data_IF_699907015929
#
_entry.id   IF_699907015929
#
_cell.length_a   1.000
_cell.length_b   1.000
_cell.length_c   1.000
_cell.angle_alpha   90.00
_cell.angle_beta   90.00
_cell.angle_gamma   90.00
#
_symmetry.space_group_name_H-M   'P 1'
#
loop_
_entity.id
_entity.type
_entity.pdbx_description
1 polymer ?
#
# COMPACT_ATOMS: atom_id res chain seq x y z
N UNK A 1 25.22 -25.88 25.55
CA UNK A 1 25.81 -24.65 24.76
C UNK A 1 25.52 -24.86 23.26
N UNK A 2 24.85 -24.19 22.33
CA UNK A 2 24.73 -23.91 20.59
C UNK A 2 23.26 -23.34 20.49
N UNK A 3 23.44 -22.29 20.87
CA UNK A 3 22.39 -21.35 20.54
C UNK A 3 22.86 -20.47 18.86
N UNK A 4 22.52 -21.23 18.09
CA UNK A 4 22.46 -20.89 17.10
C UNK A 4 21.54 -20.05 16.38
N UNK A 5 20.76 -18.73 16.94
CA UNK A 5 20.35 -17.62 16.57
C UNK A 5 20.27 -16.89 15.42
N UNK A 6 20.21 -17.06 14.68
CA UNK A 6 19.75 -17.09 13.67
C UNK A 6 18.56 -16.04 13.32
N UNK A 7 18.82 -14.70 13.48
CA UNK A 7 18.06 -13.85 13.28
C UNK A 7 17.23 -13.70 12.17
N UNK A 8 16.13 -14.15 11.55
CA UNK A 8 15.63 -14.55 10.98
C UNK A 8 14.21 -13.25 11.31
N UNK A 9 13.48 -12.74 10.26
CA UNK A 9 12.28 -11.63 10.56
C UNK A 9 11.21 -12.57 11.38
N UNK A 10 11.44 -12.90 12.90
CA UNK A 10 10.22 -13.79 13.45
C UNK A 10 10.32 -14.58 14.52
N UNK A 11 11.16 -13.56 15.34
CA UNK A 11 10.94 -14.57 16.93
C UNK A 11 9.71 -13.31 17.73
N UNK A 12 8.89 -13.82 17.51
CA UNK A 12 7.35 -12.80 18.40
C UNK A 12 7.47 -13.89 19.80
N UNK A 13 7.94 -13.21 20.56
CA UNK A 13 8.22 -12.79 21.86
C UNK A 13 7.02 -11.28 22.59
N UNK A 14 5.79 -12.11 23.19
CA UNK A 14 4.66 -11.08 23.66
C UNK A 14 3.82 -10.19 22.75
N UNK A 15 2.62 -10.08 22.98
CA UNK A 15 1.94 -9.04 22.64
C UNK A 15 1.63 -7.70 22.09
N UNK A 16 2.46 -7.02 20.69
CA UNK A 16 2.22 -6.30 20.16
C UNK A 16 2.54 -6.75 18.55
N UNK A 17 1.65 -7.32 18.01
CA UNK A 17 2.20 -6.75 16.86
C UNK A 17 1.12 -5.36 16.74
N UNK A 18 1.85 -4.32 16.16
CA UNK A 18 0.83 -3.30 16.00
C UNK A 18 0.46 -3.08 14.88
N UNK A 19 -0.83 -2.51 15.35
CA UNK A 19 -2.18 -2.93 14.29
C UNK A 19 -1.92 -1.19 13.60
N UNK A 20 -1.53 -1.14 12.49
CA UNK A 20 -1.12 -0.09 11.88
C UNK A 20 -2.60 0.13 10.43
N UNK A 21 -3.31 0.33 10.87
CA UNK A 21 -4.23 1.03 10.23
C UNK A 21 -4.58 2.66 9.42
N UNK A 22 -3.81 2.49 8.15
CA UNK A 22 -4.63 3.63 6.74
C UNK A 22 -5.42 3.37 6.77
N UNK A 23 -6.30 4.46 5.97
CA UNK A 23 -7.68 4.24 5.12
C UNK A 23 -6.60 4.94 4.20
N UNK A 24 -7.61 4.79 3.23
CA UNK A 24 -7.08 5.48 1.79
C UNK A 24 -7.44 6.97 1.52
N UNK A 25 -6.40 7.90 0.44
CA UNK A 25 -7.01 9.53 1.25
C UNK A 25 -7.88 9.44 -0.06
N UNK A 26 -8.37 8.12 -1.03
CA UNK A 26 -9.46 8.33 -1.95
C UNK A 26 -9.87 7.63 -1.54
N UNK A 27 -11.61 7.52 -1.38
CA UNK A 27 -12.46 6.88 -0.75
C UNK A 27 -13.40 6.80 -1.92
N UNK A 28 -13.70 7.51 -2.61
CA UNK A 28 -14.77 7.81 -3.85
C UNK A 28 -14.01 6.78 -4.84
N UNK A 29 -15.43 6.51 -5.45
CA UNK A 29 -15.47 5.73 -7.10
C UNK A 29 -14.50 6.60 -7.72
N UNK A 30 -14.73 7.49 -8.30
CA UNK A 30 -13.69 8.84 -9.34
C UNK A 30 -13.37 9.58 -8.24
N UNK A 31 -11.99 9.54 -8.94
CA UNK A 31 -11.09 10.76 -8.29
C UNK A 31 -11.22 11.84 -8.78
N UNK A 32 -11.74 12.77 -8.30
CA UNK A 32 -11.40 14.61 -8.85
C UNK A 32 -10.27 15.25 -8.47
N UNK A 33 -10.06 16.02 -9.39
CA UNK A 33 -8.86 17.22 -9.18
C UNK A 33 -9.39 17.65 -7.45
N UNK A 34 -10.58 17.70 -6.75
CA UNK A 34 -10.39 18.29 -5.74
C UNK A 34 -9.45 16.76 -4.32
N UNK A 35 -10.01 15.54 -5.05
CA UNK A 35 -9.52 14.70 -4.08
C UNK A 35 -7.73 14.62 -4.51
N UNK A 36 -7.34 14.54 -5.46
CA UNK A 36 -5.90 14.84 -6.10
C UNK A 36 -5.07 15.96 -5.20
N UNK A 37 -5.71 16.87 -4.71
CA UNK A 37 -4.99 17.86 -3.86
C UNK A 37 -5.25 17.67 -2.49
N UNK A 38 -5.64 16.59 -2.42
CA UNK A 38 -5.91 15.97 -0.78
C UNK A 38 -4.40 15.20 -0.46
N UNK A 39 -3.27 14.80 -1.34
CA UNK A 39 -2.37 14.43 -1.19
C UNK A 39 -1.39 15.36 -0.78
N UNK A 40 -1.88 16.78 -0.82
CA UNK A 40 -0.71 17.58 -0.40
C UNK A 40 -0.13 17.53 1.28
N UNK A 41 -1.49 17.20 1.84
CA UNK A 41 -1.86 17.12 3.49
C UNK A 41 -1.03 15.66 3.84
N UNK A 42 -0.86 14.54 2.65
CA UNK A 42 -0.19 13.68 2.54
C UNK A 42 1.31 13.48 2.10
N UNK A 43 2.42 14.43 2.44
CA UNK A 43 3.92 14.35 1.40
C UNK A 43 4.22 13.30 1.07
N UNK A 44 4.82 12.58 1.95
CA UNK A 44 5.29 11.04 1.39
C UNK A 44 4.46 10.41 0.20
N UNK A 45 2.79 10.28 0.16
CA UNK A 45 2.20 10.00 -0.35
C UNK A 45 2.02 10.95 -2.38
N UNK A 46 2.42 12.17 -1.62
CA UNK A 46 2.49 12.87 -2.83
C UNK A 46 3.70 12.81 -3.74
N UNK A 47 5.12 12.90 -3.06
CA UNK A 47 5.99 12.92 -3.80
C UNK A 47 6.21 11.36 -4.40
N UNK A 48 5.86 10.35 -3.90
CA UNK A 48 5.97 8.52 -4.15
C UNK A 48 4.74 8.54 -5.90
N UNK A 49 3.81 8.93 -5.59
CA UNK A 49 2.90 9.24 -6.61
C UNK A 49 3.09 10.51 -7.86
N UNK A 50 4.11 11.19 -7.89
CA UNK A 50 4.73 12.50 -8.14
C UNK A 50 5.35 12.17 -9.39
N UNK A 51 6.70 10.90 -8.66
CA UNK A 51 7.42 10.15 -8.93
C UNK A 51 6.74 8.91 -9.82
N UNK A 52 6.20 8.21 -8.89
CA UNK A 52 5.35 6.98 -10.03
C UNK A 52 4.68 7.41 -11.01
N UNK A 53 3.78 8.66 -11.55
CA UNK A 53 3.03 8.99 -12.35
C UNK A 53 4.40 9.75 -13.34
N UNK A 54 5.18 10.22 -13.52
CA UNK A 54 6.82 10.03 -14.46
C UNK A 54 6.49 8.85 -15.58
N UNK A 55 6.46 7.87 -14.61
CA UNK A 55 6.84 6.44 -15.06
C UNK A 55 6.22 5.64 -15.71
N UNK A 56 4.97 6.26 -14.98
CA UNK A 56 3.70 5.47 -16.03
C UNK A 56 2.82 5.94 -17.19
N UNK A 57 3.96 7.03 -17.69
CA UNK A 57 3.33 7.86 -19.02
C UNK A 57 3.73 7.45 -20.23
N UNK A 58 4.47 5.90 -20.00
CA UNK A 58 4.80 5.47 -21.44
C UNK A 58 3.95 4.02 -22.49
N UNK A 59 2.60 4.57 -21.73
CA UNK A 59 1.64 3.50 -22.55
C UNK A 59 1.47 2.04 -22.09
N UNK A 60 2.47 1.41 -21.63
CA UNK A 60 2.92 0.12 -21.12
C UNK A 60 1.93 0.16 -19.62
N UNK A 61 1.95 -0.99 -19.72
CA UNK A 61 1.38 -1.99 -18.53
C UNK A 61 2.18 -1.76 -17.19
N UNK A 62 2.09 -1.51 -16.08
CA UNK A 62 2.85 -1.77 -14.79
C UNK A 62 3.03 -2.52 -13.94
N UNK A 63 3.64 -3.50 -13.25
CA UNK A 63 3.38 -4.08 -12.11
C UNK A 63 3.90 -3.66 -11.27
N UNK A 64 3.43 -3.47 -9.89
CA UNK A 64 3.60 -2.88 -8.77
C UNK A 64 3.76 -3.88 -7.59
N UNK A 65 4.67 -3.94 -6.56
CA UNK A 65 4.34 -5.17 -5.56
C UNK A 65 4.40 -3.75 -4.82
N UNK A 66 3.53 -3.73 -3.44
CA UNK A 66 3.85 -3.21 -2.07
C UNK A 66 3.64 -4.42 -1.02
N UNK A 67 4.81 -4.06 -0.70
CA UNK A 67 5.57 -4.99 0.74
C UNK A 67 5.82 -3.93 1.89
N UNK A 68 4.67 -4.90 2.74
CA UNK A 68 4.06 -4.45 3.86
C UNK A 68 2.88 -3.42 3.60
N UNK A 69 2.37 -3.71 2.87
CA UNK A 69 1.12 -2.81 2.41
C UNK A 69 0.06 -2.53 3.18
N UNK A 70 0.05 -2.93 4.47
CA UNK A 70 -0.52 -2.93 5.88
C UNK A 70 -2.08 -3.40 5.32
N UNK A 71 -3.10 -2.07 5.84
CA UNK A 71 -4.79 -2.43 5.37
C UNK A 71 -5.18 -2.23 3.62
N UNK A 72 -3.97 -1.63 2.76
CA UNK A 72 -4.13 -1.75 1.57
C UNK A 72 -4.77 -0.36 0.63
N UNK A 73 -4.17 0.57 1.83
CA UNK A 73 -4.25 1.59 1.77
C UNK A 73 -3.82 2.41 0.58
N UNK A 74 -2.16 1.85 -0.13
CA UNK A 74 -1.66 2.73 -0.94
C UNK A 74 -2.28 1.64 -2.24
N UNK A 75 -2.17 0.56 -1.98
CA UNK A 75 -2.78 -0.02 -3.13
C UNK A 75 -3.81 0.02 -3.99
N UNK A 76 -4.94 0.47 -2.71
CA UNK A 76 -6.28 0.69 -3.44
C UNK A 76 -6.18 2.39 -3.97
N UNK A 77 -5.38 3.51 -3.43
CA UNK A 77 -5.10 4.20 -4.36
C UNK A 77 -4.24 4.50 -5.60
N UNK A 78 -3.32 3.66 -6.00
CA UNK A 78 -2.87 3.55 -6.93
C UNK A 78 -3.68 2.75 -7.67
N UNK A 79 -4.45 2.07 -7.86
CA UNK A 79 -5.24 1.07 -8.06
C UNK A 79 -6.36 2.36 -9.18
N UNK A 80 -6.42 3.55 -8.32
CA UNK A 80 -7.76 4.45 -8.67
C UNK A 80 -7.25 5.13 -9.19
N UNK A 81 -5.82 5.78 -9.10
CA UNK A 81 -5.71 7.07 -9.60
C UNK A 81 -4.71 6.06 -11.29
N UNK A 82 -4.42 5.01 -11.52
CA UNK A 82 -4.01 4.28 -12.60
C UNK A 82 -4.47 3.35 -13.48
N UNK A 83 -5.75 3.00 -12.86
CA UNK A 83 -6.62 1.86 -12.97
C UNK A 83 -5.87 0.81 -13.77
N UNK A 84 -6.37 0.73 -15.51
CA UNK A 84 -5.74 -0.37 -16.07
C UNK A 84 -4.51 0.15 -16.39
N UNK A 85 -4.09 0.81 -16.30
CA UNK A 85 -2.52 0.74 -16.78
C UNK A 85 -1.47 0.50 -15.49
N UNK A 86 -2.41 -0.61 -14.58
CA UNK A 86 -1.11 -0.73 -13.50
C UNK A 86 -1.95 -2.39 -12.99
N UNK A 87 -0.93 -2.77 -13.03
CA UNK A 87 -1.41 -4.43 -11.79
C UNK A 87 -0.75 -4.00 -10.45
N UNK A 88 -1.59 -3.92 -9.45
CA UNK A 88 -0.98 -3.72 -7.81
C UNK A 88 -1.58 -4.90 -7.15
N UNK A 89 0.13 -5.46 -6.11
CA UNK A 89 -0.17 -6.53 -5.84
C UNK A 89 0.02 -6.07 -3.86
N UNK A 90 -0.17 -6.39 -3.38
CA UNK A 90 -0.02 -6.05 -1.90
C UNK A 90 0.48 -7.16 -1.08
N UNK A 91 1.27 -7.20 -0.34
CA UNK A 91 2.00 -8.15 0.73
C UNK A 91 2.16 -7.83 2.40
N UNK A 92 1.86 -8.83 3.38
CA UNK A 92 2.12 -8.39 4.72
C UNK A 92 2.51 -9.46 4.81
N UNK A 93 3.12 -9.14 6.27
CA UNK A 93 3.64 -10.14 7.01
C UNK A 93 2.09 -10.85 8.42
N UNK A 94 1.34 -9.34 8.24
CA UNK A 94 0.26 -9.83 9.63
C UNK A 94 -1.59 -10.03 8.88
N UNK A 95 -1.39 -11.14 8.89
CA UNK A 95 -2.46 -11.72 8.37
C UNK A 95 -4.11 -11.42 8.22
N UNK A 96 -4.57 -10.36 10.05
CA UNK A 96 -5.51 -9.38 10.26
C UNK A 96 -5.47 -8.15 8.93
N UNK A 97 -4.32 -7.72 8.97
CA UNK A 97 -3.82 -6.79 8.01
C UNK A 97 -4.70 -7.00 6.45
N UNK A 98 -4.24 -7.97 5.68
CA UNK A 98 -4.53 -8.66 4.75
C UNK A 98 -5.82 -9.22 4.83
N UNK A 99 -6.23 -9.37 5.46
CA UNK A 99 -8.24 -9.68 5.66
C UNK A 99 -9.03 -8.31 5.47
N UNK A 100 -8.37 -7.32 6.17
CA UNK A 100 -9.00 -5.76 5.84
C UNK A 100 -8.69 -5.12 4.99
N UNK A 101 -7.27 -5.17 4.35
CA UNK A 101 -7.18 -4.96 2.81
C UNK A 101 -8.45 -5.77 1.89
N UNK A 102 -8.64 -7.22 1.80
CA UNK A 102 -9.28 -7.72 0.91
C UNK A 102 -10.76 -7.16 0.97
N UNK A 103 -11.21 -7.18 2.36
CA UNK A 103 -12.65 -6.12 2.58
C UNK A 103 -12.65 -4.92 2.35
N UNK A 104 -11.77 -4.12 2.14
CA UNK A 104 -11.88 -2.52 1.19
C UNK A 104 -11.46 -3.07 -0.02
N UNK A 105 -11.35 -3.59 -1.12
CA UNK A 105 -11.27 -3.90 -2.17
C UNK A 105 -12.29 -4.31 -2.84
N UNK A 106 -13.06 -4.81 -1.91
CA UNK A 106 -14.85 -5.07 -2.63
C UNK A 106 -15.66 -3.95 -2.97
#
# INVERSE_FOLDING_TARGET
>A
MNDKKTKGWGTMEGAQTEFWDARPVFTSEKITLKDRLKLIFFPKKFLLYKWMRKKIKDGKKIRILDAGCGTGAAVIEMKKLWGKQVEVVGIDVIQMQIDLAKERIK
#
